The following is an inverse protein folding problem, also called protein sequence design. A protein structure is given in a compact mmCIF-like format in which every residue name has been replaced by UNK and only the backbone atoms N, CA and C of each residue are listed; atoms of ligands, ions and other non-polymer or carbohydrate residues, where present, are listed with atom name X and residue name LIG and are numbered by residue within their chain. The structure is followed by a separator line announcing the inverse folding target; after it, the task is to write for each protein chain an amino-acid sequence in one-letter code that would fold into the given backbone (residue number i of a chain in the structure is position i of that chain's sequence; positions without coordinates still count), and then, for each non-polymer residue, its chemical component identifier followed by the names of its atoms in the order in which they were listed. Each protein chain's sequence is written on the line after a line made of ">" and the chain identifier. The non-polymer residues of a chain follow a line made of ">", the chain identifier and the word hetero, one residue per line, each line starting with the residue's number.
data_IF_731149283425
#
_entry.id   IF_731149283425
#
_cell.length_a   1.000
_cell.length_b   1.000
_cell.length_c   1.000
_cell.angle_alpha   90.00
_cell.angle_beta   90.00
_cell.angle_gamma   90.00
#
_symmetry.space_group_name_H-M   'P 1'
#
loop_
_entity.id
_entity.type
_entity.pdbx_description
1 polymer ?
#
# COMPACT_ATOMS: atom_id res chain seq x y z
N UNK A 1 9.64 10.88 -29.88
CA UNK A 1 10.88 11.26 -29.41
C UNK A 1 11.44 10.15 -28.59
N UNK A 2 12.58 10.01 -29.23
CA UNK A 2 13.60 8.74 -28.02
C UNK A 2 14.00 9.67 -26.91
N UNK A 3 14.09 9.00 -25.50
CA UNK A 3 15.00 9.86 -24.91
C UNK A 3 16.35 9.62 -25.09
N UNK A 4 17.33 11.09 -25.22
CA UNK A 4 19.02 10.91 -24.88
C UNK A 4 19.38 10.01 -23.87
N UNK A 5 20.68 9.85 -23.88
CA UNK A 5 21.78 9.55 -23.38
C UNK A 5 21.37 10.86 -21.59
N UNK A 6 21.70 12.12 -22.09
CA UNK A 6 21.29 13.37 -21.20
C UNK A 6 20.15 13.22 -20.61
N UNK A 7 18.89 12.78 -21.17
CA UNK A 7 17.87 13.17 -20.57
C UNK A 7 17.40 11.87 -19.69
N UNK A 8 18.14 11.04 -19.36
CA UNK A 8 18.31 9.86 -18.70
C UNK A 8 18.95 10.63 -17.52
N UNK A 9 20.06 10.66 -17.65
CA UNK A 9 21.31 11.37 -16.98
C UNK A 9 20.55 12.72 -15.69
N UNK A 10 19.60 13.25 -16.20
CA UNK A 10 18.75 14.32 -15.90
C UNK A 10 17.65 13.77 -14.74
N UNK A 11 17.19 12.79 -15.68
CA UNK A 11 16.48 12.36 -14.47
C UNK A 11 16.63 11.64 -13.73
N UNK A 12 17.54 11.16 -13.83
CA UNK A 12 18.71 10.28 -12.40
C UNK A 12 18.85 10.87 -11.20
N UNK A 13 19.43 12.64 -11.66
CA UNK A 13 19.40 13.58 -10.72
C UNK A 13 18.24 14.50 -10.46
N UNK A 14 16.96 14.07 -10.89
CA UNK A 14 15.88 14.30 -10.26
C UNK A 14 15.12 13.24 -9.04
N UNK A 15 15.28 11.94 -9.40
CA UNK A 15 14.99 10.81 -8.71
C UNK A 15 15.48 11.17 -7.34
N UNK A 16 17.49 11.78 -7.19
CA UNK A 16 18.44 11.89 -5.94
C UNK A 16 17.45 13.29 -5.02
N UNK A 17 16.63 13.97 -5.77
CA UNK A 17 16.04 15.54 -5.39
C UNK A 17 14.81 15.22 -4.88
N UNK A 18 14.15 14.03 -5.05
CA UNK A 18 12.66 13.95 -4.49
C UNK A 18 12.49 13.97 -3.12
N UNK A 19 12.03 14.71 -2.43
CA UNK A 19 11.75 15.08 -0.89
C UNK A 19 10.69 14.43 -0.51
N UNK A 20 9.97 13.37 -1.25
CA UNK A 20 8.57 12.53 -0.85
C UNK A 20 9.29 11.33 -1.47
N UNK A 21 9.10 10.05 -0.30
CA UNK A 21 9.35 8.75 -0.70
C UNK A 21 8.20 8.33 -1.79
N UNK A 22 8.55 8.33 -3.15
CA UNK A 22 7.64 7.52 -3.92
C UNK A 22 7.15 6.47 -3.99
N UNK A 23 7.79 5.84 -3.11
CA UNK A 23 7.02 4.21 -2.83
C UNK A 23 7.85 3.26 -3.05
N UNK A 24 7.76 1.65 -2.76
CA UNK A 24 8.62 0.88 -2.82
C UNK A 24 7.82 0.12 -4.20
N UNK A 25 7.22 0.38 -5.06
CA UNK A 25 6.90 -0.54 -6.09
C UNK A 25 7.40 0.37 -7.67
N UNK A 26 7.47 2.08 -7.10
CA UNK A 26 8.44 2.98 -7.65
C UNK A 26 9.38 2.87 -7.83
N UNK A 27 9.98 3.05 -6.57
CA UNK A 27 11.72 2.23 -6.36
C UNK A 27 12.17 1.55 -7.28
N UNK A 28 10.97 0.17 -6.97
CA UNK A 28 11.21 -1.08 -7.99
C UNK A 28 11.30 -0.99 -9.52
N UNK A 29 9.84 -0.23 -9.72
CA UNK A 29 10.29 0.17 -11.56
C UNK A 29 11.48 1.20 -11.65
N UNK A 30 12.09 1.83 -10.93
CA UNK A 30 13.15 2.79 -11.50
C UNK A 30 14.17 2.46 -11.31
N UNK A 31 14.69 1.13 -10.28
CA UNK A 31 15.98 -0.03 -9.90
C UNK A 31 15.84 -0.28 -11.32
N UNK A 32 14.44 -1.55 -11.62
CA UNK A 32 14.36 -2.33 -13.04
C UNK A 32 15.03 -1.66 -13.85
N UNK A 33 13.97 -0.21 -14.18
CA UNK A 33 14.23 0.64 -15.69
C UNK A 33 15.50 0.96 -15.65
N UNK A 34 15.96 1.43 -14.78
CA UNK A 34 17.73 2.08 -14.61
C UNK A 34 18.89 0.62 -15.08
N UNK A 35 18.37 -0.69 -14.23
CA UNK A 35 19.56 -1.74 -14.62
C UNK A 35 19.17 -2.16 -16.22
N UNK A 36 17.71 -2.24 -16.98
CA UNK A 36 17.61 -2.08 -18.01
C UNK A 36 18.52 -1.55 -18.96
N UNK A 37 18.40 -0.41 -19.05
CA UNK A 37 19.39 0.57 -19.23
C UNK A 37 20.86 0.97 -19.04
N UNK A 38 21.26 0.79 -18.21
CA UNK A 38 22.55 0.59 -17.97
C UNK A 38 23.21 -0.69 -18.50
N UNK A 39 22.45 -1.76 -18.19
CA UNK A 39 23.39 -3.13 -18.51
C UNK A 39 22.48 -4.16 -19.25
N UNK A 40 21.00 -3.95 -19.36
CA UNK A 40 20.55 -4.82 -20.29
C UNK A 40 19.50 -5.65 -19.64
N UNK A 41 19.51 -6.88 -20.74
CA UNK A 41 18.47 -8.26 -19.20
C UNK A 41 19.17 -8.49 -18.31
N UNK A 42 18.51 -9.09 -17.54
CA UNK A 42 19.44 -9.62 -15.91
C UNK A 42 19.48 -10.83 -16.47
N UNK A 43 21.08 -10.15 -15.62
CA UNK A 43 22.14 -11.34 -16.25
C UNK A 43 22.80 -12.29 -14.75
N UNK A 44 22.18 -11.85 -13.26
CA UNK A 44 22.27 -11.81 -12.30
C UNK A 44 21.39 -13.54 -12.05
N UNK A 45 21.92 -14.18 -10.76
CA UNK A 45 21.28 -15.75 -10.84
C UNK A 45 20.28 -15.20 -9.36
N UNK A 46 19.11 -16.03 -9.43
CA UNK A 46 17.82 -15.68 -8.91
C UNK A 46 18.27 -15.49 -7.53
N UNK A 47 18.24 -14.51 -6.46
CA UNK A 47 18.63 -14.72 -4.92
C UNK A 47 17.80 -15.85 -4.26
N UNK A 48 17.90 -15.99 -3.19
CA UNK A 48 17.51 -16.80 -1.98
C UNK A 48 16.27 -16.68 -1.52
N UNK A 49 15.41 -17.64 -1.45
CA UNK A 49 14.21 -17.36 -0.84
C UNK A 49 14.00 -16.19 0.57
N UNK A 50 15.09 -16.69 1.10
CA UNK A 50 14.95 -15.55 2.24
C UNK A 50 15.61 -13.93 2.06
N UNK A 51 15.80 -13.89 0.97
CA UNK A 51 16.58 -12.22 0.62
C UNK A 51 15.53 -12.07 -0.05
N UNK A 52 13.79 -11.78 0.46
CA UNK A 52 12.95 -10.70 0.13
C UNK A 52 13.25 -9.41 -0.79
N UNK A 53 14.33 -9.09 -0.60
CA UNK A 53 14.62 -7.27 -1.17
C UNK A 53 15.47 -7.56 -2.13
N UNK A 54 16.34 -8.38 -2.41
CA UNK A 54 16.64 -8.43 -3.42
C UNK A 54 15.94 -9.64 -4.88
N UNK A 55 15.45 -10.51 -4.21
CA UNK A 55 14.45 -11.11 -4.93
C UNK A 55 13.37 -10.03 -5.69
N UNK A 56 12.65 -9.15 -4.67
CA UNK A 56 12.14 -8.32 -5.33
C UNK A 56 12.68 -7.42 -6.15
N UNK A 57 13.73 -6.79 -6.36
CA UNK A 57 14.65 -6.31 -7.21
C UNK A 57 14.95 -7.45 -8.63
N UNK A 58 15.44 -8.63 -8.32
CA UNK A 58 15.71 -8.86 -8.97
C UNK A 58 14.19 -9.99 -10.33
N UNK A 59 13.13 -9.74 -9.14
CA UNK A 59 11.88 -10.28 -10.16
C UNK A 59 11.57 -8.69 -11.13
N UNK A 60 11.38 -7.62 -10.61
CA UNK A 60 11.49 -6.34 -11.30
C UNK A 60 12.37 -6.11 -12.65
N UNK A 61 13.82 -6.71 -11.98
CA UNK A 61 14.48 -6.59 -13.62
C UNK A 61 14.35 -7.59 -14.64
N UNK A 62 13.86 -9.11 -13.88
CA UNK A 62 13.92 -10.33 -14.71
C UNK A 62 12.89 -9.69 -16.04
N UNK A 63 11.62 -9.50 -15.26
CA UNK A 63 10.02 -8.98 -16.08
C UNK A 63 10.25 -8.29 -17.19
N UNK A 64 11.24 -6.84 -16.98
CA UNK A 64 11.71 -6.61 -18.20
C UNK A 64 11.98 -7.28 -19.85
N UNK A 65 12.58 -8.59 -19.12
CA UNK A 65 13.25 -9.39 -20.19
C UNK A 65 14.09 -9.04 -21.13
N UNK A 66 13.75 -9.12 -22.43
CA UNK A 66 14.55 -8.48 -23.71
C UNK A 66 14.35 -7.01 -23.94
N UNK A 67 13.75 -6.46 -23.19
CA UNK A 67 13.39 -4.50 -23.70
C UNK A 67 14.40 -4.02 -23.97
N UNK A 68 14.93 -3.55 -25.03
CA UNK A 68 15.95 -2.69 -25.49
C UNK A 68 16.29 -1.41 -24.14
N UNK A 69 17.47 -1.13 -24.15
CA UNK A 69 18.06 -0.36 -23.71
C UNK A 69 17.44 1.36 -23.71
N UNK A 70 17.33 1.36 -24.91
CA UNK A 70 17.37 2.59 -25.07
C UNK A 70 15.38 2.99 -24.92
N UNK A 71 14.35 1.67 -25.24
CA UNK A 71 13.12 2.00 -24.48
C UNK A 71 12.97 1.95 -22.83
N UNK A 72 14.30 1.42 -22.08
CA UNK A 72 14.09 1.29 -20.79
C UNK A 72 14.46 2.49 -20.50
N UNK A 73 15.95 3.40 -20.83
CA UNK A 73 15.89 4.66 -21.00
C UNK A 73 14.57 5.89 -21.04
N UNK A 74 13.87 5.73 -22.28
CA UNK A 74 12.49 6.52 -22.04
C UNK A 74 11.17 6.32 -21.10
N UNK A 75 11.16 4.53 -20.77
CA UNK A 75 9.99 4.67 -19.55
C UNK A 75 10.62 5.00 -18.26
N UNK A 76 12.15 5.21 -18.74
CA UNK A 76 12.64 5.53 -16.96
C UNK A 76 12.51 7.10 -17.34
N UNK A 77 12.97 8.24 -17.80
CA UNK A 77 12.62 9.36 -18.49
C UNK A 77 11.08 9.61 -18.16
N UNK A 78 10.38 9.14 -18.74
CA UNK A 78 8.52 8.95 -18.96
C UNK A 78 8.23 8.88 -17.16
N UNK A 79 8.30 7.96 -16.64
CA UNK A 79 8.45 7.58 -15.02
C UNK A 79 8.24 8.88 -14.21
N UNK A 80 9.85 9.35 -14.04
CA UNK A 80 9.99 10.09 -13.49
C UNK A 80 9.59 11.92 -13.76
N UNK A 81 9.41 11.81 -15.05
CA UNK A 81 8.29 12.88 -15.44
C UNK A 81 7.11 13.16 -14.79
N UNK A 82 6.92 11.92 -14.84
CA UNK A 82 5.29 11.60 -14.30
C UNK A 82 5.46 12.05 -12.85
N UNK A 83 6.46 11.68 -11.85
CA UNK A 83 6.76 11.83 -10.69
C UNK A 83 6.97 13.32 -10.16
N UNK A 84 7.34 14.16 -11.48
CA UNK A 84 8.04 15.61 -11.00
C UNK A 84 6.59 16.25 -11.48
N UNK A 85 5.79 15.85 -12.36
CA UNK A 85 4.95 16.39 -12.73
C UNK A 85 2.77 16.45 -11.95
N UNK A 86 3.24 14.88 -11.27
CA UNK A 86 2.53 14.99 -9.91
C UNK A 86 3.04 15.32 -8.55
N UNK A 87 3.79 15.84 -8.61
CA UNK A 87 4.64 17.30 -7.99
C UNK A 87 4.18 18.56 -8.15
N UNK A 88 3.63 19.03 -9.22
CA UNK A 88 3.29 20.45 -10.01
C UNK A 88 2.10 20.58 -10.46
N UNK A 89 1.23 19.23 -10.61
CA UNK A 89 -0.32 19.43 -11.43
C UNK A 89 -1.31 18.83 -10.30
N UNK A 90 -1.41 19.93 -9.46
CA UNK A 90 -3.29 20.08 -8.84
C UNK A 90 -4.04 20.69 -9.78
N UNK A 91 -4.49 20.69 -10.79
CA UNK A 91 -5.74 21.90 -11.26
C UNK A 91 -6.17 21.54 -12.55
N UNK A 92 -7.31 21.11 -12.36
CA UNK A 92 -8.21 21.09 -14.16
C UNK A 92 -8.80 19.48 -14.77
N UNK A 93 -9.78 19.69 -14.75
CA UNK A 93 -10.61 18.33 -15.02
C UNK A 93 -11.41 18.13 -16.31
N UNK A 94 -11.58 17.11 -17.16
CA UNK A 94 -13.62 17.27 -17.87
C UNK A 94 -14.05 15.21 -17.37
N UNK A 95 -14.90 15.53 -17.65
CA UNK A 95 -15.51 14.82 -16.77
C UNK A 95 -16.25 13.45 -17.12
N UNK A 96 -16.91 12.59 -16.35
CA UNK A 96 -17.62 11.39 -16.18
C UNK A 96 -17.93 10.58 -14.98
N UNK A 97 -18.96 10.68 -14.79
CA UNK A 97 -19.30 9.91 -13.42
C UNK A 97 -18.53 9.01 -12.25
N UNK A 98 -18.15 9.56 -11.69
CA UNK A 98 -18.59 8.67 -9.97
C UNK A 98 -17.02 8.97 -8.83
N UNK A 99 -17.92 10.07 -8.34
CA UNK A 99 -17.33 9.98 -6.63
C UNK A 99 -15.97 9.44 -6.36
N UNK A 100 -15.28 11.37 -6.22
CA UNK A 100 -13.55 10.98 -5.76
C UNK A 100 -13.35 9.87 -4.82
N UNK A 101 -12.14 8.85 -5.49
CA UNK A 101 -11.31 8.41 -4.94
C UNK A 101 -10.51 9.36 -3.88
N UNK A 102 -10.66 9.30 -2.76
CA UNK A 102 -9.38 9.73 -2.02
C UNK A 102 -8.33 8.56 -1.54
N UNK A 103 -7.14 9.31 -2.01
CA UNK A 103 -6.02 8.32 -2.48
C UNK A 103 -5.35 7.92 -0.97
N UNK A 104 -5.43 6.70 -0.67
CA UNK A 104 -4.82 5.73 0.07
C UNK A 104 -3.35 4.91 -0.21
N UNK A 105 -2.96 5.00 0.36
CA UNK A 105 -1.49 4.21 0.11
C UNK A 105 -1.49 2.86 0.01
N UNK A 106 -2.26 2.88 1.39
CA UNK A 106 -2.34 1.26 1.99
C UNK A 106 -3.50 0.09 1.97
N UNK A 107 -4.31 1.26 1.03
CA UNK A 107 -5.78 0.58 1.13
C UNK A 107 -6.57 0.65 -0.48
N UNK A 108 -7.19 -0.12 -0.91
CA UNK A 108 -7.85 -0.07 -2.15
C UNK A 108 -9.28 0.44 -1.33
N UNK A 109 -10.09 2.00 -1.75
CA UNK A 109 -11.62 1.53 -0.97
C UNK A 109 -11.79 2.16 -3.00
N UNK A 110 -13.33 1.29 -3.04
CA UNK A 110 -14.05 1.30 -3.89
C UNK A 110 -15.31 1.42 -3.28
N UNK A 111 -16.58 1.97 -3.91
CA UNK A 111 -18.05 2.26 -3.55
C UNK A 111 -18.67 1.89 -4.85
N UNK A 112 -19.51 0.49 -4.75
CA UNK A 112 -20.37 0.12 -6.02
C UNK A 112 -21.46 -0.27 -5.14
N UNK A 113 -22.55 -0.66 -6.01
CA UNK A 113 -24.22 -1.78 -5.76
C UNK A 113 -24.64 -0.85 -4.35
N UNK A 114 -24.35 0.35 -3.57
CA UNK A 114 -24.41 0.76 -2.39
C UNK A 114 -23.92 0.30 -1.59
N UNK A 115 -22.68 -0.64 -1.79
CA UNK A 115 -21.36 -1.26 -0.96
C UNK A 115 -20.33 -0.42 -0.99
N UNK A 116 -19.87 -0.02 0.40
CA UNK A 116 -18.36 0.49 0.15
C UNK A 116 -17.38 -0.29 0.50
N UNK A 117 -16.36 -1.18 0.08
CA UNK A 117 -15.61 -2.03 -0.15
C UNK A 117 -14.16 -1.38 0.36
N UNK A 118 -13.67 -1.29 1.37
CA UNK A 118 -12.17 -1.56 2.43
C UNK A 118 -11.88 -2.53 2.27
N UNK A 119 -10.46 -2.39 1.39
CA UNK A 119 -9.64 -3.47 0.69
C UNK A 119 -8.17 -3.17 1.39
N UNK A 120 -7.39 -4.10 2.44
CA UNK A 120 -6.24 -3.43 3.06
C UNK A 120 -5.43 -4.44 1.82
N UNK A 121 -4.18 -3.18 1.65
CA UNK A 121 -3.72 -3.63 0.43
C UNK A 121 -2.05 -3.55 0.51
N UNK A 122 -1.64 -3.74 1.14
CA UNK A 122 -0.13 -4.32 1.46
C UNK A 122 0.27 -6.05 1.53
N UNK A 123 -0.15 -6.76 -0.02
CA UNK A 123 -0.32 -8.32 0.52
C UNK A 123 1.00 -8.62 0.46
N UNK A 124 2.08 -7.75 0.19
CA UNK A 124 3.86 -8.11 0.08
C UNK A 124 4.26 -8.16 1.66
N UNK A 125 3.32 -7.26 2.45
CA UNK A 125 3.59 -7.45 4.11
C UNK A 125 2.60 -8.24 4.99
N UNK A 126 1.33 -9.13 4.16
CA UNK A 126 0.79 -10.27 4.58
C UNK A 126 -0.34 -8.91 5.07
N UNK A 127 -0.76 -7.74 4.71
CA UNK A 127 -1.54 -6.94 4.89
C UNK A 127 -1.10 -6.44 6.53
N UNK A 128 0.01 -6.38 7.38
CA UNK A 128 0.74 -5.98 8.41
C UNK A 128 -0.11 -4.28 8.87
N UNK A 129 -0.48 -4.16 9.49
CA UNK A 129 -1.20 -3.13 9.76
C UNK A 129 0.10 -2.01 10.45
N UNK A 130 0.52 -0.83 9.45
CA UNK A 130 1.54 0.15 9.63
C UNK A 130 0.93 1.35 10.56
N UNK A 131 1.30 2.41 11.08
CA UNK A 131 1.34 3.52 11.77
C UNK A 131 0.52 4.38 10.59
N UNK A 132 0.55 4.48 9.35
CA UNK A 132 -0.27 5.05 8.30
C UNK A 132 -1.58 4.39 8.01
N UNK A 133 -1.57 2.81 7.82
CA UNK A 133 -2.80 2.53 7.48
C UNK A 133 -3.47 2.43 8.80
N UNK A 134 -3.50 2.47 10.55
CA UNK A 134 -4.60 2.90 11.04
C UNK A 134 -4.95 3.91 10.73
N UNK A 135 -4.27 5.13 10.72
CA UNK A 135 -4.93 6.16 9.91
C UNK A 135 -5.90 6.01 8.90
N UNK A 136 -5.31 5.56 7.62
CA UNK A 136 -6.10 5.51 6.64
C UNK A 136 -7.45 4.63 6.88
N UNK A 137 -7.57 3.87 7.73
CA UNK A 137 -8.64 2.51 8.12
C UNK A 137 -9.58 3.46 8.61
N UNK A 138 -9.04 4.17 10.12
CA UNK A 138 -9.77 5.39 10.49
C UNK A 138 -10.61 6.62 9.68
N UNK A 139 -9.93 6.89 8.61
CA UNK A 139 -10.32 8.11 7.81
C UNK A 139 -11.20 7.17 6.42
N UNK A 140 -11.23 5.95 6.38
CA UNK A 140 -12.54 5.21 5.11
C UNK A 140 -13.14 4.68 6.46
N UNK A 141 -13.18 4.09 7.07
CA UNK A 141 -14.06 3.98 7.97
C UNK A 141 -15.07 5.27 8.37
N UNK A 142 -14.77 6.48 8.42
CA UNK A 142 -15.12 7.85 9.03
C UNK A 142 -15.91 8.45 7.59
N UNK A 143 -14.70 7.61 6.51
CA UNK A 143 -15.91 8.61 5.07
C UNK A 143 -17.15 6.89 4.67
N UNK A 144 -17.10 5.99 5.01
CA UNK A 144 -17.70 4.96 4.86
C UNK A 144 -18.95 5.46 5.63
N UNK A 145 -18.83 5.77 7.19
CA UNK A 145 -19.88 6.05 7.85
C UNK A 145 -20.95 7.51 7.39
N UNK A 146 -20.34 8.14 6.43
CA UNK A 146 -21.37 9.50 6.17
C UNK A 146 -21.59 9.31 4.59
N UNK A 147 -21.10 8.41 3.75
CA UNK A 147 -21.27 8.16 2.20
C UNK A 147 -23.14 7.68 2.08
N UNK A 148 -22.95 7.30 0.94
CA UNK A 148 -24.59 6.54 0.74
C UNK A 148 -25.12 5.28 0.43
N UNK A 149 -23.74 4.66 0.89
CA UNK A 149 -23.86 3.00 1.34
C UNK A 149 -24.48 2.22 2.07
N UNK A 150 -25.24 1.51 1.78
CA UNK A 150 -26.21 1.29 2.70
C UNK A 150 -25.02 0.11 3.64
N UNK A 151 -24.10 -0.64 2.97
CA UNK A 151 -23.37 -1.65 3.44
C UNK A 151 -21.71 -1.51 3.59
N UNK A 152 -20.74 -1.27 4.85
CA UNK A 152 -19.70 -0.93 4.39
C UNK A 152 -19.21 -2.93 5.02
N UNK A 153 -18.06 -2.76 3.46
CA UNK A 153 -17.02 -4.67 3.55
C UNK A 153 -15.54 -4.52 3.57
N UNK A 154 -14.98 -4.83 4.79
CA UNK A 154 -13.76 -5.02 5.44
C UNK A 154 -13.16 -6.43 4.91
N UNK A 155 -11.79 -6.23 3.78
CA UNK A 155 -11.20 -7.61 3.40
C UNK A 155 -9.63 -7.51 3.42
N UNK A 156 -9.25 -7.90 3.31
CA UNK A 156 -7.79 -8.60 2.60
C UNK A 156 -7.44 -8.28 1.80
N UNK A 157 -6.23 -7.81 0.58
CA UNK A 157 -5.92 -8.48 -0.92
C UNK A 157 -5.11 -9.46 -0.63
N UNK A 158 -4.87 -10.36 -1.70
CA UNK A 158 -4.28 -11.80 -1.25
C UNK A 158 -4.46 -13.07 -0.52
N UNK A 159 -3.54 -13.33 -0.06
CA UNK A 159 -3.25 -14.46 0.37
C UNK A 159 -3.92 -14.32 1.80
N UNK A 160 -3.78 -13.64 2.39
CA UNK A 160 -3.85 -13.52 3.75
C UNK A 160 -4.87 -11.80 3.57
N UNK A 161 -5.85 -12.22 5.24
CA UNK A 161 -6.03 -10.88 5.74
C UNK A 161 -5.74 -10.05 6.36
N UNK A 162 -5.37 -10.32 7.20
CA UNK A 162 -4.33 -9.46 8.20
C UNK A 162 -3.26 -10.07 8.99
N UNK A 163 -2.10 -9.79 8.78
CA UNK A 163 -1.39 -10.41 9.76
C UNK A 163 -0.75 -9.65 10.90
N UNK A 164 -1.84 -8.63 11.74
CA UNK A 164 -1.85 -7.89 12.62
C UNK A 164 -0.89 -6.53 12.47
N UNK A 165 -0.67 -5.88 13.92
CA UNK A 165 0.20 -4.78 14.01
C UNK A 165 1.85 -5.23 13.15
N UNK A 166 2.33 -4.15 12.53
CA UNK A 166 3.27 -4.18 11.80
C UNK A 166 4.52 -4.07 12.87
N UNK A 167 5.41 -4.95 12.83
CA UNK A 167 6.33 -4.67 14.11
C UNK A 167 7.63 -3.19 13.63
N UNK A 168 7.22 -2.69 12.35
CA UNK A 168 7.80 -1.66 12.21
C UNK A 168 7.71 -0.21 12.96
N UNK A 169 6.35 -0.86 13.24
CA UNK A 169 5.59 0.29 13.84
C UNK A 169 6.68 0.96 15.18
N UNK A 170 7.63 -0.14 15.78
CA UNK A 170 8.10 -0.14 16.99
C UNK A 170 9.75 0.50 16.89
N UNK A 171 10.18 0.58 15.91
CA UNK A 171 11.33 1.00 15.28
C UNK A 171 11.43 2.46 15.44
N UNK A 172 10.66 2.81 15.26
CA UNK A 172 10.58 4.79 15.07
C UNK A 172 10.57 5.13 16.59
N UNK A 173 11.26 6.08 17.17
CA UNK A 173 11.76 6.48 18.68
C UNK A 173 11.40 7.73 18.81
N UNK A 174 10.46 8.76 19.06
CA UNK A 174 10.44 9.79 19.17
C UNK A 174 11.40 10.41 20.09
N UNK A 175 11.37 12.31 20.39
CA UNK A 175 12.35 12.69 21.03
C UNK A 175 11.91 12.23 22.56
N UNK A 176 10.75 12.20 22.90
CA UNK A 176 10.46 11.81 24.15
C UNK A 176 10.58 10.09 24.21
N UNK A 177 11.23 9.79 23.72
CA UNK A 177 11.68 8.24 23.98
C UNK A 177 10.61 7.08 23.97
N UNK A 178 10.82 6.25 24.20
CA UNK A 178 9.83 5.02 24.24
C UNK A 178 8.46 5.03 24.92
N UNK A 179 8.72 6.28 26.10
CA UNK A 179 7.24 6.44 27.02
C UNK A 179 6.64 7.41 26.36
N UNK A 180 6.62 8.09 25.61
CA UNK A 180 5.69 8.73 24.63
C UNK A 180 5.48 8.23 23.53
N UNK A 181 5.92 7.70 22.92
CA UNK A 181 6.10 6.59 21.46
C UNK A 181 4.39 5.34 22.02
N UNK A 182 5.01 4.92 23.34
CA UNK A 182 3.86 3.86 23.93
C UNK A 182 2.35 4.58 24.69
N UNK A 183 2.38 6.10 25.04
CA UNK A 183 1.49 6.90 25.09
C UNK A 183 0.42 7.44 23.37
N UNK A 184 1.09 7.37 22.61
CA UNK A 184 0.51 7.92 21.47
C UNK A 184 0.00 6.50 20.69
N UNK A 185 1.12 5.68 20.34
CA UNK A 185 0.44 4.09 20.37
C UNK A 185 -1.28 3.98 21.09
N UNK A 186 -0.97 4.21 22.31
CA UNK A 186 -2.20 3.63 23.51
C UNK A 186 -3.79 4.64 22.75
N UNK A 187 -3.14 5.67 22.43
CA UNK A 187 -4.36 6.98 21.78
C UNK A 187 -4.93 6.25 20.55
N UNK A 188 -3.77 6.31 19.86
CA UNK A 188 -4.00 6.12 18.21
C UNK A 188 -4.65 4.76 18.08
N UNK A 189 -4.76 3.33 19.55
CA UNK A 189 -5.06 2.28 19.05
C UNK A 189 -6.47 2.56 20.10
N UNK A 190 -6.77 3.29 20.57
CA UNK A 190 -7.99 3.56 21.31
C UNK A 190 -9.30 4.51 20.34
N UNK A 191 -8.52 5.00 19.53
CA UNK A 191 -9.20 6.22 18.40
C UNK A 191 -9.37 4.87 17.40
N UNK A 192 -8.67 4.21 16.91
CA UNK A 192 -8.94 3.44 15.87
C UNK A 192 -10.05 2.21 16.62
N UNK A 193 -10.00 1.44 17.30
CA UNK A 193 -11.38 0.65 18.29
C UNK A 193 -12.42 1.42 18.08
N UNK A 194 -12.07 2.80 18.73
CA UNK A 194 -13.48 3.61 18.89
C UNK A 194 -14.48 3.83 17.27
N UNK A 195 -13.53 3.33 16.47
CA UNK A 195 -13.75 4.20 14.95
C UNK A 195 -14.61 2.15 14.25
N UNK A 196 -14.46 1.27 15.27
CA UNK A 196 -15.61 0.51 14.89
C UNK A 196 -16.59 0.46 15.68
N UNK A 197 -16.18 0.49 17.19
CA UNK A 197 -17.65 0.56 18.04
C UNK A 197 -18.47 1.46 17.89
N UNK A 198 -18.13 2.84 16.75
CA UNK A 198 -19.34 3.95 16.70
C UNK A 198 -19.62 3.74 15.53
N UNK A 199 -19.34 2.68 14.65
CA UNK A 199 -19.63 2.60 13.25
C UNK A 199 -20.82 2.49 13.02
N UNK A 200 -22.08 3.45 12.38
CA UNK A 200 -23.40 3.43 12.52
C UNK A 200 -23.95 2.38 11.56
N UNK A 201 -23.53 1.76 10.49
CA UNK A 201 -24.29 1.58 8.93
C UNK A 201 -23.36 -0.33 9.14
N UNK A 202 -24.31 -1.32 8.83
CA UNK A 202 -23.88 -2.63 8.68
C UNK A 202 -22.37 -2.98 8.71
N UNK A 203 -21.19 -3.43 9.29
CA UNK A 203 -20.11 -3.66 8.93
C UNK A 203 -19.74 -5.11 8.63
N UNK A 204 -19.15 -5.78 8.02
CA UNK A 204 -18.92 -6.64 7.53
C UNK A 204 -17.75 -7.05 7.01
N UNK A 205 -17.03 -8.19 7.75
CA UNK A 205 -15.42 -8.59 7.01
C UNK A 205 -15.53 -9.88 6.27
N UNK A 206 -14.99 -9.87 5.57
CA UNK A 206 -14.66 -11.25 4.76
C UNK A 206 -13.53 -11.47 4.46
N UNK A 207 -12.92 -12.57 5.24
CA UNK A 207 -11.91 -12.82 5.81
C UNK A 207 -11.15 -14.00 4.77
N UNK A 208 -11.01 -13.38 4.09
CA UNK A 208 -10.08 -14.24 2.65
C UNK A 208 -9.04 -15.16 3.12
N UNK A 209 -8.58 -14.69 3.81
CA UNK A 209 -7.50 -15.53 4.39
C UNK A 209 -6.80 -15.27 6.06
N UNK A 210 -5.23 -15.82 6.25
CA UNK A 210 -5.24 -15.91 8.03
C UNK A 210 -4.99 -14.44 8.05
N UNK A 211 -6.05 -14.49 9.49
CA UNK A 211 -5.78 -13.44 10.27
C UNK A 211 -5.16 -13.40 11.56
N UNK A 212 -4.28 -11.87 12.04
CA UNK A 212 -3.53 -12.22 13.42
C UNK A 212 -3.58 -11.00 14.25
N UNK A 213 -4.04 -11.22 15.36
CA UNK A 213 -3.62 -10.02 16.18
C UNK A 213 -4.78 -9.00 16.49
N UNK A 214 -4.36 -8.02 16.63
CA UNK A 214 -5.66 -6.80 16.12
C UNK A 214 -6.41 -6.83 14.99
N UNK A 215 -6.27 -7.70 14.12
CA UNK A 215 -7.22 -8.12 13.15
C UNK A 215 -8.52 -8.99 13.15
N UNK A 216 -8.02 -10.06 14.54
CA UNK A 216 -8.97 -10.92 15.07
C UNK A 216 -10.02 -10.40 15.81
N UNK A 217 -9.26 -9.16 16.99
CA UNK A 217 -9.92 -9.07 18.13
C UNK A 217 -10.83 -8.07 17.72
N UNK A 218 -10.65 -7.23 16.61
CA UNK A 218 -11.46 -6.28 16.18
C UNK A 218 -12.72 -7.16 15.43
N UNK A 219 -12.69 -8.64 14.76
CA UNK A 219 -14.07 -8.95 14.15
C UNK A 219 -14.89 -9.54 15.46
N UNK A 220 -14.78 -9.15 16.66
CA UNK A 220 -16.22 -9.26 17.74
C UNK A 220 -16.96 -7.76 17.83
N UNK A 221 -16.52 -6.68 16.90
CA UNK A 221 -16.64 -5.42 16.72
C UNK A 221 -17.23 -5.26 15.09
N UNK A 222 -17.86 -6.54 14.37
CA UNK A 222 -18.40 -5.95 13.04
C UNK A 222 -19.64 -7.01 13.26
N UNK A 223 -20.61 -6.57 12.48
CA UNK A 223 -21.75 -7.29 12.24
C UNK A 223 -22.23 -8.15 11.89
N UNK A 224 -21.05 -8.67 10.78
CA UNK A 224 -20.88 -10.45 10.30
C UNK A 224 -19.95 -10.81 9.77
N UNK A 225 -19.27 -12.09 10.11
CA UNK A 225 -17.82 -12.16 9.56
C UNK A 225 -17.85 -13.39 8.71
N UNK A 226 -17.90 -13.14 7.26
CA UNK A 226 -17.25 -14.47 6.79
C UNK A 226 -16.34 -14.93 6.32
N UNK A 227 -16.22 -16.12 6.72
CA UNK A 227 -14.35 -16.42 6.54
C UNK A 227 -14.24 -17.74 5.60
N UNK A 228 -13.40 -17.63 4.70
CA UNK A 228 -12.59 -18.62 3.66
C UNK A 228 -12.53 -20.08 4.36
N UNK A 229 -12.77 -20.84 3.97
CA UNK A 229 -12.17 -22.21 4.40
C UNK A 229 -10.91 -22.64 4.46
N UNK A 230 -9.98 -21.19 3.72
CA UNK A 230 -8.62 -21.70 3.42
C UNK A 230 -8.11 -21.07 5.16
N UNK A 231 -8.81 -20.53 5.77
CA UNK A 231 -8.40 -19.54 6.94
C UNK A 231 -7.27 -20.87 7.81
N UNK A 232 -6.38 -20.91 8.20
CA UNK A 232 -5.90 -21.76 8.87
C UNK A 232 -5.71 -21.07 10.48
N UNK A 233 -6.05 -21.90 11.22
CA UNK A 233 -6.36 -21.25 13.03
C UNK A 233 -5.74 -19.74 13.24
N UNK A 234 -6.59 -19.18 13.54
CA UNK A 234 -6.77 -17.97 14.42
C UNK A 234 -5.93 -18.43 15.63
N UNK A 235 -4.78 -18.28 15.92
CA UNK A 235 -3.94 -18.51 16.92
C UNK A 235 -3.93 -17.58 18.17
N UNK A 236 -4.95 -17.80 19.30
CA UNK A 236 -5.08 -17.59 20.55
C UNK A 236 -4.43 -15.94 21.00
N UNK A 237 -5.30 -15.55 21.44
CA UNK A 237 -5.40 -14.19 22.71
C UNK A 237 -4.19 -13.53 23.30
#
# INVERSE_FOLDING_TARGET
>A
MRASQEDFENAMNQVKLLKKDPGNEVKLKLYALYKQATEGPCNIPKPGVFDLINKAKWDAWNVLGSLPKETARQNYVDLVSSLSSSSKSSSQVKPGTDRERQGYENLVVTSEDSITKIMLNRPTKKNAISTQMYHEIMLALKAASKDDSTITVLTGNGDYYCSGNDLTNYTDIPPGGVEEKAKNSAIMLRDFVGCFIDFPKPLIAVVNGPAVGIAVTTLGLFDVVYASDKVSEVLET
#
